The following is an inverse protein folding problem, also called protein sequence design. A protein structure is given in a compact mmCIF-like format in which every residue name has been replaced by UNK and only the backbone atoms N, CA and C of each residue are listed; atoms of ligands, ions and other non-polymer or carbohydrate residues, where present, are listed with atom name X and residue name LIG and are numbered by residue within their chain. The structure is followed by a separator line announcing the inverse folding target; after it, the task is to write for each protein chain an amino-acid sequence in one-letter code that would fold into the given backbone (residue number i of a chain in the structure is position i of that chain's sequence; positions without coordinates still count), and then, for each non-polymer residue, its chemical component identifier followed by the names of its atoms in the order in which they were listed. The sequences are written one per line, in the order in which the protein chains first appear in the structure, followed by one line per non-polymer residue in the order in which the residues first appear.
data_IF_503382294933
#
_entry.id   IF_503382294933
#
_cell.length_a   1.000
_cell.length_b   1.000
_cell.length_c   1.000
_cell.angle_alpha   90.00
_cell.angle_beta   90.00
_cell.angle_gamma   90.00
#
_symmetry.space_group_name_H-M   'P 1'
#
loop_
_entity.id
_entity.type
_entity.pdbx_description
1 polymer ?
#
# COMPACT_ATOMS: atom_id res chain seq x y z
N UNK A 1 10.07 8.32 38.15
CA UNK A 1 8.88 6.85 37.87
C UNK A 1 8.92 7.37 35.99
N UNK A 2 8.96 9.01 35.33
CA UNK A 2 9.57 8.51 33.72
C UNK A 2 10.26 8.06 33.59
N UNK A 3 11.49 8.26 33.65
CA UNK A 3 12.82 7.21 33.38
C UNK A 3 12.55 5.40 33.62
N UNK A 4 11.72 5.15 34.37
CA UNK A 4 11.55 3.50 33.93
C UNK A 4 10.55 3.30 32.82
N UNK A 5 9.35 4.11 32.68
CA UNK A 5 8.16 4.13 31.44
C UNK A 5 9.59 4.04 30.24
N UNK A 6 10.15 4.98 30.10
CA UNK A 6 10.86 5.48 28.92
C UNK A 6 11.94 4.27 28.56
N UNK A 7 12.53 3.42 30.03
CA UNK A 7 13.39 2.39 29.57
C UNK A 7 12.80 1.23 29.10
N UNK A 8 11.44 1.03 29.68
CA UNK A 8 10.35 -0.02 29.04
C UNK A 8 10.06 -0.23 27.49
N UNK A 9 9.68 1.09 27.56
CA UNK A 9 9.03 1.27 25.97
C UNK A 9 10.82 1.27 24.48
N UNK A 10 11.83 1.76 25.05
CA UNK A 10 13.05 1.37 24.21
C UNK A 10 12.88 -0.14 24.13
N UNK A 11 13.41 -0.63 25.68
CA UNK A 11 13.54 -2.15 25.41
C UNK A 11 12.57 -2.98 24.74
N UNK A 12 11.18 -2.24 24.79
CA UNK A 12 10.35 -3.66 23.92
C UNK A 12 10.11 -2.81 22.30
N UNK A 13 10.73 -1.66 21.84
CA UNK A 13 11.02 -1.51 20.98
C UNK A 13 12.01 -2.31 19.76
N UNK A 14 13.09 -2.32 21.04
CA UNK A 14 14.48 -2.81 20.40
C UNK A 14 14.28 -4.56 20.19
N UNK A 15 13.13 -5.16 21.32
CA UNK A 15 12.67 -6.77 20.81
C UNK A 15 11.76 -6.81 19.92
N UNK A 16 10.95 -5.00 19.75
CA UNK A 16 10.25 -5.80 18.17
C UNK A 16 11.09 -5.86 16.96
N UNK A 17 12.07 -4.96 17.46
CA UNK A 17 13.11 -4.83 15.67
C UNK A 17 14.00 -6.03 15.80
N UNK A 18 13.93 -6.66 17.13
CA UNK A 18 15.23 -7.95 16.69
C UNK A 18 13.99 -8.94 16.14
N UNK A 19 12.53 -9.00 16.29
CA UNK A 19 11.73 -10.22 15.75
C UNK A 19 11.82 -10.02 14.29
N UNK A 20 11.59 -8.44 13.82
CA UNK A 20 11.29 -8.11 12.78
C UNK A 20 11.98 -8.47 11.96
N UNK A 21 13.63 -8.38 12.35
CA UNK A 21 14.65 -9.04 11.56
C UNK A 21 14.54 -10.42 10.64
N UNK A 22 13.76 -11.77 11.21
CA UNK A 22 13.65 -12.53 10.82
C UNK A 22 12.53 -12.58 9.64
N UNK A 23 12.63 -12.87 8.50
CA UNK A 23 11.62 -13.12 7.58
C UNK A 23 10.59 -13.56 7.50
N UNK A 24 10.95 -14.82 8.45
CA UNK A 24 9.70 -15.62 8.72
C UNK A 24 8.48 -15.52 9.34
N UNK A 25 9.27 -14.30 10.10
CA UNK A 25 8.06 -14.21 10.99
C UNK A 25 7.16 -13.17 10.35
N UNK A 26 7.95 -11.94 10.04
CA UNK A 26 7.58 -10.79 8.83
C UNK A 26 6.21 -11.46 7.99
N UNK A 27 6.50 -12.43 7.25
CA UNK A 27 5.64 -12.87 6.72
C UNK A 27 4.48 -13.59 7.05
N UNK A 28 5.25 -14.76 8.03
CA UNK A 28 3.62 -14.80 8.70
C UNK A 28 2.54 -13.99 10.06
N UNK A 29 3.50 -12.77 10.29
CA UNK A 29 2.76 -11.67 11.04
C UNK A 29 1.73 -11.25 9.76
N UNK A 30 2.25 -10.61 8.82
CA UNK A 30 1.91 -10.43 7.66
C UNK A 30 0.21 -10.90 7.33
N UNK A 31 0.71 -12.39 7.41
CA UNK A 31 -0.35 -13.12 6.46
C UNK A 31 -1.64 -12.98 8.02
N UNK A 32 -0.89 -13.07 8.80
CA UNK A 32 -2.08 -13.52 9.91
C UNK A 32 -2.62 -12.06 10.26
N UNK A 33 -2.37 -10.70 9.89
CA UNK A 33 -3.20 -9.57 10.00
C UNK A 33 -4.01 -9.41 8.99
N UNK A 34 -3.54 -9.94 7.40
CA UNK A 34 -4.51 -9.80 6.52
C UNK A 34 -5.50 -11.17 6.97
N UNK A 35 -5.22 -12.01 7.05
CA UNK A 35 -6.69 -13.19 7.22
C UNK A 35 -7.37 -12.60 8.53
N UNK A 36 -7.02 -11.24 9.31
CA UNK A 36 -8.09 -10.65 10.51
C UNK A 36 -8.92 -9.98 9.44
N UNK A 37 -8.04 -8.76 8.13
CA UNK A 37 -9.00 -7.83 7.54
C UNK A 37 -9.67 -8.74 7.01
N UNK A 38 -9.58 -9.79 6.26
CA UNK A 38 -10.45 -10.76 5.27
C UNK A 38 -11.77 -10.79 6.11
N UNK A 39 -11.63 -11.33 7.44
CA UNK A 39 -12.84 -11.28 8.58
C UNK A 39 -13.74 -9.89 9.11
N UNK A 40 -13.49 -8.52 8.51
CA UNK A 40 -14.36 -7.49 8.70
C UNK A 40 -13.17 -6.71 10.27
N UNK A 41 -12.12 -7.62 10.94
CA UNK A 41 -11.68 -6.79 11.51
C UNK A 41 -10.83 -5.61 11.25
N UNK A 42 -10.99 -4.42 11.14
CA UNK A 42 -9.88 -4.00 10.45
C UNK A 42 -10.12 -2.15 11.56
N UNK A 43 -10.75 -2.10 12.33
CA UNK A 43 -11.26 -1.13 13.15
C UNK A 43 -9.99 -1.04 14.30
N UNK A 44 -9.17 -0.09 14.68
CA UNK A 44 -8.10 -0.36 16.21
C UNK A 44 -8.81 0.84 16.96
N UNK A 45 -9.14 0.61 17.94
CA UNK A 45 -9.82 1.29 18.85
C UNK A 45 -9.10 1.66 19.75
N UNK A 46 -7.79 1.53 20.02
CA UNK A 46 -6.69 2.26 20.97
C UNK A 46 -5.72 3.00 20.43
N UNK A 47 -5.88 4.21 20.50
CA UNK A 47 -4.54 5.56 19.75
C UNK A 47 -2.95 4.49 19.45
N UNK A 48 -2.86 4.27 21.04
CA UNK A 48 -1.15 3.76 21.20
C UNK A 48 -0.89 2.38 20.38
N UNK A 49 -2.23 1.46 20.35
CA UNK A 49 -2.01 0.45 19.39
C UNK A 49 -2.01 0.80 17.91
N UNK A 50 -2.55 1.76 17.70
CA UNK A 50 -2.31 2.34 16.26
C UNK A 50 -1.06 3.21 15.72
N UNK A 51 -0.65 3.56 17.08
CA UNK A 51 0.57 4.24 16.80
C UNK A 51 2.08 2.87 16.12
N UNK A 52 1.78 1.83 17.54
CA UNK A 52 2.42 0.60 17.45
C UNK A 52 2.26 -0.18 16.08
N UNK A 53 1.04 0.16 15.71
CA UNK A 53 0.69 -1.00 14.61
C UNK A 53 1.38 -0.36 13.35
N UNK A 54 1.93 0.98 13.11
CA UNK A 54 1.71 1.58 11.84
C UNK A 54 3.24 1.85 12.09
N UNK A 55 4.18 1.54 13.31
CA UNK A 55 5.56 1.70 13.11
C UNK A 55 6.21 0.14 12.65
N UNK A 56 5.16 -0.78 13.21
CA UNK A 56 5.82 -1.95 12.90
C UNK A 56 5.72 -2.19 11.61
N UNK A 57 4.54 -1.53 10.82
CA UNK A 57 4.38 -2.01 9.18
C UNK A 57 5.28 -1.16 8.54
N UNK A 58 5.95 0.65 8.87
CA UNK A 58 6.84 0.88 8.15
C UNK A 58 8.23 -0.15 9.03
N UNK A 59 8.87 -0.50 9.84
CA UNK A 59 9.91 -1.49 9.98
C UNK A 59 9.84 -2.52 9.16
N UNK A 60 8.71 -3.45 8.73
CA UNK A 60 8.72 -4.39 8.02
C UNK A 60 8.76 -3.80 6.46
N UNK A 61 8.57 -2.51 6.04
CA UNK A 61 8.47 -2.26 4.90
C UNK A 61 10.31 -1.72 4.61
N UNK A 62 10.83 -1.33 5.93
CA UNK A 62 12.33 -0.74 6.16
C UNK A 62 13.39 -2.44 5.41
N UNK A 63 12.71 -3.49 6.00
CA UNK A 63 13.60 -4.96 6.02
C UNK A 63 13.30 -5.55 4.68
N UNK A 64 12.14 -4.68 4.01
CA UNK A 64 11.29 -5.76 2.43
C UNK A 64 12.50 -5.23 1.29
N UNK A 65 12.54 -3.72 1.82
CA UNK A 65 13.23 -2.43 0.62
C UNK A 65 14.72 -3.34 0.89
N UNK A 66 15.72 -3.93 1.87
CA UNK A 66 16.79 -4.17 1.94
C UNK A 66 16.84 -5.49 1.36
N UNK A 67 15.42 -6.58 1.57
CA UNK A 67 15.57 -7.78 1.04
C UNK A 67 15.13 -7.78 -0.23
N UNK A 68 14.60 -6.73 -0.35
CA UNK A 68 13.84 -6.76 -2.32
C UNK A 68 12.88 -7.80 -2.44
N UNK A 69 11.76 -7.70 -1.29
CA UNK A 69 10.85 -8.14 -1.04
C UNK A 69 9.45 -7.44 -1.33
N UNK A 70 9.14 -7.79 -2.43
CA UNK A 70 8.04 -6.97 -2.62
C UNK A 70 6.59 -7.53 -2.03
N UNK A 71 6.31 -8.32 -2.45
CA UNK A 71 5.27 -9.41 -1.68
C UNK A 71 4.69 -8.71 -0.69
N UNK A 72 5.47 -8.50 0.29
CA UNK A 72 4.96 -8.05 1.57
C UNK A 72 4.78 -6.60 1.57
N UNK A 73 5.19 -5.61 0.64
CA UNK A 73 5.18 -4.61 0.29
C UNK A 73 4.07 -4.09 0.42
N UNK A 74 3.42 -5.21 -1.30
CA UNK A 74 2.26 -5.24 -1.95
C UNK A 74 1.34 -5.04 -0.68
N UNK A 75 1.10 -6.01 0.66
CA UNK A 75 -0.10 -6.49 1.06
C UNK A 75 0.17 -5.42 1.88
N UNK A 76 1.05 -4.74 2.73
CA UNK A 76 1.04 -3.73 3.38
C UNK A 76 0.06 -2.67 3.33
N UNK A 77 1.04 -1.83 1.83
CA UNK A 77 -0.51 -1.16 1.33
C UNK A 77 -1.77 -1.22 0.80
N UNK A 78 -1.95 -2.67 1.05
CA UNK A 78 -3.63 -2.91 0.46
C UNK A 78 -4.06 -3.13 1.86
N UNK A 79 -3.12 -3.40 3.08
CA UNK A 79 -3.71 -3.22 4.69
C UNK A 79 -4.05 -1.80 4.58
N UNK A 80 -2.99 -1.06 4.70
CA UNK A 80 -2.86 0.00 5.27
C UNK A 80 -4.19 1.37 5.25
N UNK A 81 -4.64 1.04 3.52
CA UNK A 81 -6.08 1.07 3.12
C UNK A 81 -7.39 0.71 4.03
N UNK A 82 -6.64 0.06 4.57
CA UNK A 82 -8.26 -0.63 5.50
C UNK A 82 -8.15 -1.00 6.82
N UNK A 83 -7.00 -0.59 6.79
CA UNK A 83 -6.92 -0.32 8.73
C UNK A 83 -7.32 0.85 9.11
N UNK A 84 -7.82 1.08 10.12
CA UNK A 84 -7.71 2.94 10.82
C UNK A 84 -8.56 2.78 12.22
N UNK A 85 -8.02 4.03 12.53
CA UNK A 85 -8.34 4.64 14.01
C UNK A 85 -9.44 5.66 13.44
N UNK A 86 -10.28 5.79 14.61
CA UNK A 86 -10.94 6.99 14.91
C UNK A 86 -10.99 8.13 15.73
N UNK A 87 -10.07 9.19 15.74
CA UNK A 87 -9.45 9.89 16.41
C UNK A 87 -11.05 10.96 16.86
N UNK A 88 -10.86 11.65 18.30
CA UNK A 88 -11.60 12.69 19.26
C UNK A 88 -11.93 13.29 18.14
N UNK A 89 -12.24 13.65 17.00
CA UNK A 89 -13.01 14.67 16.38
C UNK A 89 -13.64 13.96 15.36
N UNK A 90 -13.92 12.40 15.29
CA UNK A 90 -14.55 11.57 14.68
C UNK A 90 -14.13 11.22 13.30
N UNK A 91 -12.49 11.86 13.04
CA UNK A 91 -12.06 11.84 12.04
C UNK A 91 -11.37 10.54 11.60
N UNK A 92 -11.45 9.18 10.40
CA UNK A 92 -11.05 8.47 10.30
C UNK A 92 -9.05 8.57 9.80
N UNK A 93 -8.28 8.08 10.50
CA UNK A 93 -7.13 8.00 10.68
C UNK A 93 -6.56 6.50 10.39
N UNK A 94 -5.83 6.41 8.95
CA UNK A 94 -5.65 5.38 8.14
C UNK A 94 -4.52 5.13 8.37
N UNK A 95 -3.73 3.65 8.33
CA UNK A 95 -2.49 3.46 8.63
C UNK A 95 -1.51 3.64 7.19
N UNK A 96 -2.12 4.03 6.27
CA UNK A 96 -1.60 4.89 5.19
C UNK A 96 -0.92 6.00 5.61
N UNK A 97 -1.65 6.64 6.49
CA UNK A 97 -0.75 7.88 7.13
C UNK A 97 0.53 7.42 7.60
N UNK A 98 0.99 6.37 7.99
CA UNK A 98 2.57 5.93 8.65
C UNK A 98 3.16 5.34 7.50
N UNK A 99 2.70 5.23 6.64
CA UNK A 99 3.41 4.56 5.36
C UNK A 99 3.97 5.06 4.05
N UNK A 100 3.28 6.54 3.99
CA UNK A 100 3.68 6.97 2.66
C UNK A 100 4.89 7.74 2.80
N UNK A 101 5.70 8.14 3.72
CA UNK A 101 6.80 8.42 3.68
C UNK A 101 7.92 7.81 3.73
N UNK A 102 7.40 6.15 3.23
CA UNK A 102 8.54 5.63 3.20
C UNK A 102 9.15 5.44 1.89
N UNK A 103 10.53 4.90 1.49
CA UNK A 103 11.03 4.88 -0.37
C UNK A 103 10.52 4.02 -1.23
N UNK A 104 9.93 2.73 -0.67
CA UNK A 104 8.98 2.01 -1.47
C UNK A 104 8.16 2.52 -1.75
N UNK A 105 7.00 3.75 -1.02
CA UNK A 105 5.91 3.67 -1.44
C UNK A 105 5.99 5.20 -2.84
N UNK A 106 7.74 5.54 -3.02
CA UNK A 106 7.99 6.53 -4.11
C UNK A 106 8.71 5.42 -4.66
N UNK A 107 8.85 4.30 -5.10
CA UNK A 107 10.07 3.68 -5.74
C UNK A 107 8.95 3.42 -6.97
N UNK A 108 9.06 3.87 -8.26
CA UNK A 108 8.50 3.41 -9.65
C UNK A 108 8.22 1.74 -9.98
N UNK A 109 9.73 1.50 -9.53
CA UNK A 109 10.19 -0.05 -9.47
C UNK A 109 9.10 -0.88 -8.68
N UNK A 110 8.94 -0.66 -7.71
CA UNK A 110 7.87 -1.43 -7.01
C UNK A 110 6.32 -1.29 -7.14
N UNK A 111 6.23 0.06 -7.98
CA UNK A 111 4.54 0.12 -8.10
C UNK A 111 4.55 -0.47 -9.60
N UNK A 112 5.81 -0.52 -10.30
CA UNK A 112 5.45 -1.30 -11.69
C UNK A 112 5.17 -3.19 -11.92
N UNK A 113 6.42 -3.33 -10.59
CA UNK A 113 6.17 -4.55 -10.49
C UNK A 113 4.71 -5.40 -9.75
N UNK A 114 4.18 -4.21 -8.87
CA UNK A 114 2.55 -4.79 -8.53
C UNK A 114 1.78 -4.89 -9.00
N UNK A 115 1.72 -3.87 -10.01
CA UNK A 115 0.07 -3.50 -11.27
C UNK A 115 0.87 -4.90 -12.74
N UNK A 116 2.21 -5.23 -12.83
CA UNK A 116 2.72 -6.03 -13.70
C UNK A 116 2.39 -7.97 -13.14
N UNK A 117 1.86 -8.13 -12.08
CA UNK A 117 1.79 -9.33 -11.00
C UNK A 117 0.39 -9.22 -11.13
N UNK A 118 -0.31 -8.52 -10.71
CA UNK A 118 -1.93 -8.38 -10.26
C UNK A 118 -2.29 -8.17 -12.02
N UNK A 119 -2.05 -7.63 -13.08
CA UNK A 119 -2.51 -7.80 -13.98
C UNK A 119 -2.01 -9.70 -14.78
N UNK A 120 -0.66 -10.19 -14.27
CA UNK A 120 -0.62 -11.65 -14.59
C UNK A 120 -1.44 -12.60 -14.07
N UNK A 121 -1.79 -12.00 -12.83
CA UNK A 121 -2.74 -12.98 -11.74
C UNK A 121 -3.95 -13.02 -12.56
N UNK A 122 -4.65 -12.38 -13.06
CA UNK A 122 -5.71 -12.03 -13.52
C UNK A 122 -5.96 -12.55 -15.08
N UNK A 123 -4.92 -12.39 -15.70
CA UNK A 123 -5.01 -12.75 -17.15
C UNK A 123 -4.83 -14.49 -17.48
N UNK A 124 -4.48 -14.65 -16.15
CA UNK A 124 -4.22 -16.81 -16.49
C UNK A 124 -5.45 -16.85 -15.79
N UNK A 125 -6.14 -16.18 -15.11
CA UNK A 125 -7.58 -16.52 -14.73
C UNK A 125 -8.36 -16.68 -15.61
N UNK A 126 -8.25 -15.78 -16.30
CA UNK A 126 -9.38 -15.62 -17.81
C UNK A 126 -8.83 -16.37 -19.17
N UNK A 127 -7.49 -16.83 -19.33
CA UNK A 127 -6.96 -17.63 -20.07
C UNK A 127 -7.53 -18.97 -20.51
N UNK A 128 -8.29 -19.41 -19.23
CA UNK A 128 -8.89 -20.73 -18.96
C UNK A 128 -10.23 -20.77 -19.57
N UNK A 129 -10.93 -19.62 -19.80
CA UNK A 129 -12.79 -19.28 -19.63
C UNK A 129 -12.32 -19.09 -21.82
N UNK A 130 -12.65 -20.01 -22.27
CA UNK A 130 -13.14 -19.80 -24.14
C UNK A 130 -13.89 -19.04 -24.20
N UNK A 131 -13.26 -17.70 -24.59
CA UNK A 131 -14.16 -16.35 -25.16
C UNK A 131 -14.01 -15.90 -26.60
N UNK A 132 -14.74 -15.75 -27.44
CA UNK A 132 -14.53 -15.30 -28.53
C UNK A 132 -13.99 -14.08 -28.52
N UNK A 133 -13.63 -12.92 -27.73
CA UNK A 133 -13.21 -12.06 -27.72
C UNK A 133 -11.97 -11.48 -26.70
N UNK A 134 -11.43 -12.48 -27.09
CA UNK A 134 -9.92 -12.56 -25.92
C UNK A 134 -8.68 -11.39 -25.53
N UNK A 135 -8.91 -10.27 -27.08
CA UNK A 135 -8.36 -9.10 -26.68
C UNK A 135 -9.05 -8.24 -25.94
N UNK A 136 -10.17 -7.79 -26.09
CA UNK A 136 -11.09 -6.71 -25.14
C UNK A 136 -10.87 -7.25 -23.87
N UNK A 137 -11.46 -8.52 -23.73
CA UNK A 137 -11.36 -8.91 -22.07
C UNK A 137 -9.83 -9.21 -21.32
N UNK A 138 -8.76 -8.95 -22.20
CA UNK A 138 -7.44 -8.35 -22.22
C UNK A 138 -7.32 -6.52 -21.56
N UNK A 139 -7.48 -6.38 -22.66
CA UNK A 139 -7.71 -4.89 -21.95
C UNK A 139 -8.10 -4.38 -21.48
N UNK A 140 -8.92 -4.67 -20.67
CA UNK A 140 -10.13 -4.59 -19.93
C UNK A 140 -9.68 -4.40 -18.37
N UNK A 141 -9.23 -6.13 -18.45
CA UNK A 141 -8.16 -6.86 -17.30
C UNK A 141 -7.08 -5.52 -16.82
N UNK A 142 -6.36 -5.22 -18.41
CA UNK A 142 -5.13 -4.04 -17.62
C UNK A 142 -5.38 -2.73 -17.53
N UNK A 143 -6.31 -1.95 -17.84
CA UNK A 143 -7.01 -1.30 -18.10
C UNK A 143 -7.39 -0.96 -16.40
N UNK A 144 -8.50 -1.80 -16.09
CA UNK A 144 -8.74 -2.10 -14.50
C UNK A 144 -7.85 -1.67 -13.34
N UNK A 145 -6.27 -2.83 -14.08
CA UNK A 145 -5.25 -2.74 -12.76
C UNK A 145 -4.75 -1.71 -12.88
N UNK A 146 -4.54 -1.35 -13.51
CA UNK A 146 -3.97 0.37 -13.92
C UNK A 146 -4.99 1.27 -13.24
N UNK A 147 -6.44 1.64 -13.13
CA UNK A 147 -6.91 1.98 -12.32
C UNK A 147 -7.03 2.12 -10.99
N UNK A 148 -6.84 0.71 -10.50
CA UNK A 148 -6.35 -0.02 -9.34
C UNK A 148 -5.29 0.46 -8.24
N UNK A 149 -3.86 0.94 -9.23
CA UNK A 149 -3.04 1.02 -8.96
C UNK A 149 -2.67 2.33 -8.81
N UNK A 150 -3.48 3.47 -9.97
CA UNK A 150 -3.63 4.59 -9.90
C UNK A 150 -4.31 5.58 -7.90
N UNK A 151 -5.47 4.19 -8.02
CA UNK A 151 -5.83 4.05 -6.40
C UNK A 151 -5.02 4.23 -5.36
N UNK A 152 -4.50 3.11 -5.22
CA UNK A 152 -3.63 2.39 -4.42
C UNK A 152 -2.35 3.62 -4.31
N UNK A 153 -2.08 4.34 -5.10
CA UNK A 153 -0.71 5.52 -5.06
C UNK A 153 -1.42 6.48 -4.85
N UNK A 154 -3.12 7.30 -5.33
CA UNK A 154 -3.22 8.03 -4.50
C UNK A 154 -3.95 7.98 -2.96
N UNK A 155 -3.94 6.99 -2.85
CA UNK A 155 -4.06 6.47 -1.13
C UNK A 155 -2.95 6.87 -0.59
N UNK A 156 -1.95 6.59 -0.91
CA UNK A 156 -0.58 6.72 -0.39
C UNK A 156 0.09 7.72 -0.65
N UNK A 157 -0.70 8.98 -1.26
CA UNK A 157 -0.07 9.92 -1.32
C UNK A 157 1.11 10.09 -2.17
N UNK A 158 1.57 9.44 -3.18
CA UNK A 158 2.19 9.04 -3.97
C UNK A 158 2.56 10.43 -4.78
N UNK A 159 3.42 11.04 -4.97
CA UNK A 159 3.62 12.40 -6.10
C UNK A 159 3.06 12.09 -7.26
N UNK A 160 2.61 13.38 -7.89
CA UNK A 160 1.45 12.97 -9.22
C UNK A 160 2.56 12.48 -10.48
N UNK A 161 3.90 13.30 -10.31
CA UNK A 161 4.60 12.26 -11.31
C UNK A 161 4.97 11.21 -11.38
N UNK A 162 5.08 10.75 -10.12
CA UNK A 162 5.71 8.68 -10.10
C UNK A 162 5.00 8.23 -10.92
N UNK A 163 3.32 8.85 -10.53
CA UNK A 163 2.02 8.02 -10.57
C UNK A 163 2.11 8.00 -12.33
N UNK A 164 1.94 9.15 -12.76
CA UNK A 164 2.15 9.37 -14.39
C UNK A 164 3.08 8.76 -14.69
N UNK A 165 4.72 8.45 -14.64
CA UNK A 165 5.34 7.62 -14.91
C UNK A 165 5.01 6.19 -14.84
N UNK A 166 4.67 5.48 -14.13
CA UNK A 166 3.82 4.46 -13.49
C UNK A 166 2.88 4.03 -14.78
N UNK A 167 2.12 5.12 -15.20
CA UNK A 167 0.98 4.95 -15.78
C UNK A 167 1.57 4.83 -17.24
N UNK A 168 2.04 5.96 -17.98
CA UNK A 168 3.20 6.14 -18.97
C UNK A 168 3.45 4.73 -19.69
N UNK A 169 4.47 4.21 -18.76
CA UNK A 169 5.23 3.08 -19.18
C UNK A 169 4.09 2.14 -19.13
N UNK A 170 3.22 2.14 -18.18
CA UNK A 170 1.88 1.07 -18.49
C UNK A 170 1.44 0.92 -19.43
N UNK A 171 1.07 2.23 -20.08
CA UNK A 171 0.23 1.91 -21.46
C UNK A 171 1.19 1.93 -22.60
N UNK A 172 2.23 1.48 -22.53
CA UNK A 172 3.15 1.53 -23.52
C UNK A 172 3.81 -0.01 -23.40
N UNK A 173 4.03 -0.76 -22.23
CA UNK A 173 4.51 -1.98 -22.27
C UNK A 173 3.18 -3.23 -23.02
N UNK A 174 1.74 -2.35 -22.39
CA UNK A 174 -0.01 -3.52 -22.76
C UNK A 174 -0.15 -2.91 -24.50
N UNK A 175 0.29 -1.81 -24.56
CA UNK A 175 -0.62 -1.43 -26.19
C UNK A 175 -1.89 -1.08 -25.79
N UNK A 176 -2.33 -0.48 -25.10
CA UNK A 176 -3.68 0.13 -25.04
C UNK A 176 -4.49 0.57 -26.17
N UNK A 177 -5.56 1.19 -26.46
CA UNK A 177 -5.98 1.73 -27.61
C UNK A 177 -6.18 2.97 -26.90
N UNK A 178 -6.22 3.75 -28.15
CA UNK A 178 -7.06 5.71 -27.38
C UNK A 178 -7.43 5.94 -26.33
N UNK A 179 -9.39 5.21 -26.96
CA UNK A 179 -10.10 5.26 -26.23
C UNK A 179 -9.91 4.73 -24.82
N UNK A 180 -9.12 4.04 -24.31
CA UNK A 180 -8.48 3.71 -22.99
C UNK A 180 -7.64 4.57 -22.15
N UNK A 181 -6.77 5.17 -23.34
CA UNK A 181 -5.50 5.91 -22.50
C UNK A 181 -6.55 7.12 -22.02
N UNK A 182 -7.27 7.29 -23.27
CA UNK A 182 -7.95 9.07 -22.91
C UNK A 182 -9.00 9.24 -21.38
N UNK A 183 -9.57 7.81 -21.18
CA UNK A 183 -9.96 7.45 -20.14
C UNK A 183 -9.14 7.59 -18.93
N UNK A 184 -7.87 6.84 -19.06
CA UNK A 184 -6.83 6.95 -17.87
C UNK A 184 -6.74 7.75 -17.82
N UNK A 185 -6.36 9.11 -18.74
CA UNK A 185 -5.74 10.46 -18.45
C UNK A 185 -6.64 11.36 -17.62
N UNK A 186 -8.14 11.28 -18.25
CA UNK A 186 -9.14 11.72 -17.64
C UNK A 186 -9.53 11.59 -16.06
N UNK A 187 -9.19 10.42 -15.86
CA UNK A 187 -8.75 9.87 -14.26
C UNK A 187 -7.95 10.91 -13.54
N UNK A 188 -6.98 10.35 -13.95
CA UNK A 188 -5.17 10.75 -13.92
C UNK A 188 -5.04 12.44 -13.46
N UNK A 189 -6.06 13.59 -14.48
CA UNK A 189 -5.82 14.72 -14.16
C UNK A 189 -6.71 15.43 -12.99
N UNK A 190 -7.80 14.27 -12.68
CA UNK A 190 -8.75 15.19 -11.62
C UNK A 190 -8.28 13.72 -10.33
N UNK A 191 -7.03 13.62 -9.84
CA UNK A 191 -5.98 13.50 -9.11
C UNK A 191 -5.05 14.79 -8.54
N UNK A 192 -5.92 15.20 -7.35
CA UNK A 192 -5.28 16.53 -6.67
C UNK A 192 -3.82 16.12 -6.53
N UNK A 193 -3.39 17.67 -6.47
CA UNK A 193 -1.99 17.51 -5.83
C UNK A 193 -2.25 17.78 -4.38
N UNK A 194 -1.55 16.52 -3.60
CA UNK A 194 -1.70 16.66 -2.20
C UNK A 194 -0.68 17.37 -1.54
N UNK A 195 -0.44 18.89 -0.78
CA UNK A 195 0.12 18.97 0.11
C UNK A 195 1.15 17.97 0.87
N UNK A 196 2.49 17.87 0.32
CA UNK A 196 3.03 16.72 1.37
C UNK A 196 3.58 17.61 2.80
N UNK A 197 2.50 17.24 3.33
CA UNK A 197 2.51 17.71 4.80
C UNK A 197 3.01 16.37 5.47
N UNK A 198 4.21 16.94 7.16
CA UNK A 198 4.85 15.94 7.62
C UNK A 198 3.30 15.33 8.48
N UNK A 199 2.98 14.08 8.67
CA UNK A 199 1.87 13.83 9.40
C UNK A 199 2.28 13.30 10.80
N UNK A 200 1.84 14.81 11.66
CA UNK A 200 2.66 14.79 13.04
C UNK A 200 1.64 13.65 13.73
N UNK A 201 2.22 12.41 14.08
CA UNK A 201 1.66 11.35 15.08
C UNK A 201 1.01 11.87 16.24
N UNK A 202 1.46 12.50 16.92
CA UNK A 202 0.95 13.41 17.99
C UNK A 202 -0.14 14.29 18.20
N UNK A 203 -0.20 14.91 16.94
CA UNK A 203 -1.37 15.73 17.11
C UNK A 203 -2.45 15.69 16.11
N UNK A 204 -2.53 14.25 15.35
CA UNK A 204 -3.65 13.59 14.84
C UNK A 204 -4.03 12.42 15.14
N UNK A 205 -3.75 12.03 16.37
CA UNK A 205 -4.00 10.78 16.91
C UNK A 205 -4.80 11.11 18.27
N UNK A 206 -4.45 11.76 19.00
CA UNK A 206 -5.09 12.68 19.65
C UNK A 206 -6.19 13.35 19.66
#
# INVERSE_FOLDING_TARGET
MTNLIEKNEIKNKEKINEILKEESFRNYFLKYINLKRVKGNFQIHNPEAMKVFGLIMKNIMEYNEKDKNFENTKLIVIMSQTYFYINQKGNQIYLTKFIKDNSLIKNIEFWFNFLTQIITIDLNKELHKSNNNQNEVRANIVFTKIMTIIQNMDACEVPKEIIKKVVDESIQKYNLSNDLVEQINLIFENIKEKEIGEFDIEKEII
#
